data_IF_219180415858
#
_entry.id   IF_219180415858
#
_cell.length_a   1.000
_cell.length_b   1.000
_cell.length_c   1.000
_cell.angle_alpha   90.00
_cell.angle_beta   90.00
_cell.angle_gamma   90.00
#
_symmetry.space_group_name_H-M   'P 1'
#
loop_
_entity.id
_entity.type
_entity.pdbx_description
1 polymer ?
#
# COMPACT_ATOMS: atom_id res chain seq x y z
N UNK A 1 24.15 24.17 3.56
CA UNK A 1 23.87 22.78 3.47
C UNK A 1 23.92 22.85 2.42
N UNK A 2 24.63 21.95 2.11
CA UNK A 2 25.02 21.39 0.11
C UNK A 2 23.66 21.03 0.15
N UNK A 3 22.91 21.13 -1.13
CA UNK A 3 21.59 20.08 -1.68
C UNK A 3 22.39 19.01 -2.30
N UNK A 4 21.97 17.87 -2.45
CA UNK A 4 22.80 17.15 -3.46
C UNK A 4 21.90 16.34 -4.42
N UNK A 5 20.72 16.91 -4.72
CA UNK A 5 19.96 16.96 -5.48
C UNK A 5 19.72 18.33 -7.02
N UNK A 6 20.58 17.99 -7.72
CA UNK A 6 21.26 19.34 -8.53
C UNK A 6 19.93 19.73 -9.36
N UNK A 7 18.71 18.88 -9.27
CA UNK A 7 17.27 19.59 -10.18
C UNK A 7 16.42 20.51 -9.54
N UNK A 8 17.33 20.88 -8.21
CA UNK A 8 16.26 22.05 -7.62
C UNK A 8 16.04 22.99 -7.88
N UNK A 9 15.26 23.81 -8.17
CA UNK A 9 15.29 25.43 -8.82
C UNK A 9 15.14 26.37 -7.88
N UNK A 10 14.41 25.97 -6.50
CA UNK A 10 14.00 26.81 -5.80
C UNK A 10 14.04 26.13 -4.46
N UNK A 11 12.61 26.53 -3.46
CA UNK A 11 12.52 26.12 -2.21
C UNK A 11 12.68 24.41 -2.22
N UNK A 12 13.76 23.98 -1.21
CA UNK A 12 14.00 22.66 -0.64
C UNK A 12 13.73 22.35 0.86
N UNK A 13 12.87 21.52 1.25
CA UNK A 13 12.17 21.09 2.56
C UNK A 13 12.92 19.59 2.59
N UNK A 14 12.93 19.92 4.17
CA UNK A 14 12.99 18.14 5.08
C UNK A 14 12.03 18.03 6.11
N UNK A 15 11.67 17.14 6.26
CA UNK A 15 11.15 16.76 7.65
C UNK A 15 11.38 15.75 8.69
N UNK A 16 11.84 16.03 9.51
CA UNK A 16 12.17 15.34 10.64
C UNK A 16 11.10 14.76 12.01
N UNK A 17 11.44 13.33 12.20
CA UNK A 17 10.80 13.01 13.62
C UNK A 17 11.37 13.32 14.62
N UNK A 18 10.80 14.00 16.07
CA UNK A 18 11.69 14.16 17.14
C UNK A 18 12.19 12.53 17.97
N UNK A 19 13.43 12.89 18.46
CA UNK A 19 14.48 12.11 18.46
C UNK A 19 15.09 10.88 17.77
N UNK A 20 14.47 11.63 16.50
CA UNK A 20 15.37 10.12 15.50
C UNK A 20 16.71 10.93 14.76
N UNK A 21 16.74 12.21 14.45
CA UNK A 21 18.11 12.82 14.38
C UNK A 21 18.10 13.07 12.70
N UNK A 22 17.10 12.40 11.90
CA UNK A 22 17.39 12.21 10.81
C UNK A 22 15.86 12.22 9.86
N UNK A 23 16.43 12.93 8.32
CA UNK A 23 15.45 13.66 7.60
C UNK A 23 14.35 12.23 7.33
N UNK A 24 13.14 12.03 7.41
CA UNK A 24 12.06 11.16 7.19
C UNK A 24 10.94 11.71 5.89
N UNK A 25 11.75 12.66 5.47
CA UNK A 25 10.90 13.48 4.53
C UNK A 25 11.73 14.46 3.90
N UNK A 26 12.18 14.54 2.37
CA UNK A 26 12.77 15.63 1.87
C UNK A 26 11.97 15.52 0.50
N UNK A 27 11.84 17.44 0.04
CA UNK A 27 11.44 17.43 -1.29
C UNK A 27 11.71 19.14 -1.59
N UNK A 28 11.09 19.36 -3.05
CA UNK A 28 11.84 20.44 -3.10
C UNK A 28 10.73 21.15 -4.47
N UNK A 29 10.73 22.42 -5.01
CA UNK A 29 10.87 22.95 -6.69
C UNK A 29 11.62 22.76 -7.20
N UNK A 30 10.95 21.71 -8.28
CA UNK A 30 12.06 21.81 -9.38
C UNK A 30 11.31 22.26 -10.97
N UNK A 31 11.63 22.70 -11.61
CA UNK A 31 11.08 23.77 -13.17
C UNK A 31 11.88 23.24 -14.29
N UNK A 32 12.66 22.57 -14.51
CA UNK A 32 13.81 22.20 -14.94
C UNK A 32 13.77 20.24 -15.73
N UNK A 33 13.24 20.03 -14.38
CA UNK A 33 13.23 18.61 -14.33
C UNK A 33 12.61 18.10 -15.38
N UNK A 34 11.28 18.30 -15.88
CA UNK A 34 10.62 17.86 -16.95
C UNK A 34 11.00 17.80 -18.74
N UNK A 35 11.17 18.93 -18.31
CA UNK A 35 12.41 19.78 -20.24
C UNK A 35 13.33 18.76 -20.05
N UNK A 36 13.98 18.28 -19.10
CA UNK A 36 15.44 17.38 -19.67
C UNK A 36 14.81 15.81 -19.82
N UNK A 37 13.48 15.68 -19.77
CA UNK A 37 13.08 14.13 -20.31
C UNK A 37 12.42 14.28 -21.72
N UNK A 38 12.11 15.53 -22.80
CA UNK A 38 11.65 16.06 -24.02
C UNK A 38 10.24 16.27 -23.92
N UNK A 39 10.05 17.27 -22.83
CA UNK A 39 9.17 18.17 -23.16
C UNK A 39 9.22 19.53 -22.68
N UNK A 40 8.54 20.21 -22.63
CA UNK A 40 8.03 21.59 -22.32
C UNK A 40 9.08 21.44 -20.87
N UNK A 41 9.33 22.83 -20.24
CA UNK A 41 10.11 23.37 -19.18
C UNK A 41 8.35 23.72 -18.08
N UNK A 42 8.31 22.81 -16.94
CA UNK A 42 7.09 22.97 -16.45
C UNK A 42 7.72 22.80 -14.94
N UNK A 43 7.02 24.11 -14.20
CA UNK A 43 7.35 23.39 -12.79
C UNK A 43 6.80 22.80 -11.90
N UNK A 44 7.38 21.95 -11.63
CA UNK A 44 6.52 21.06 -10.08
C UNK A 44 7.29 21.06 -9.06
N UNK A 45 6.71 20.89 -7.81
CA UNK A 45 7.17 20.13 -6.84
C UNK A 45 6.86 18.78 -6.54
N UNK A 46 7.67 18.38 -5.64
CA UNK A 46 7.61 16.72 -5.24
C UNK A 46 8.24 16.50 -3.72
N UNK A 47 7.79 15.17 -3.31
CA UNK A 47 8.97 15.02 -2.39
C UNK A 47 8.51 13.14 -1.86
N UNK A 48 10.00 13.19 -1.40
CA UNK A 48 9.79 11.42 -1.10
C UNK A 48 9.99 11.09 0.25
N UNK A 49 9.05 10.23 0.69
CA UNK A 49 9.65 9.56 2.03
C UNK A 49 10.15 8.73 2.23
N UNK A 50 10.80 8.60 3.42
CA UNK A 50 11.54 7.43 3.67
C UNK A 50 11.14 6.55 4.85
N UNK A 51 10.54 5.74 4.30
CA UNK A 51 9.47 4.68 5.09
C UNK A 51 10.66 3.66 5.89
N UNK A 52 11.69 3.37 5.66
CA UNK A 52 12.62 2.24 6.50
C UNK A 52 12.96 3.85 7.50
N UNK A 53 13.18 4.69 7.52
CA UNK A 53 13.35 5.55 8.74
C UNK A 53 12.33 5.96 9.86
N UNK A 54 10.90 6.16 9.01
CA UNK A 54 10.17 5.84 9.70
C UNK A 54 10.03 4.72 10.85
N UNK A 55 9.68 3.57 10.04
CA UNK A 55 9.94 2.16 10.69
C UNK A 55 10.74 2.05 11.84
N UNK A 56 12.46 2.55 11.67
CA UNK A 56 13.12 2.34 12.63
C UNK A 56 12.59 3.21 13.39
N UNK A 57 12.24 4.50 13.38
CA UNK A 57 11.55 5.50 14.29
C UNK A 57 10.59 5.33 15.17
N UNK A 58 9.41 4.43 14.81
CA UNK A 58 8.63 3.37 15.34
C UNK A 58 8.69 2.61 16.65
N UNK A 59 10.10 1.54 15.81
CA UNK A 59 10.67 0.44 16.78
C UNK A 59 11.16 1.42 17.94
N UNK A 60 12.24 2.35 17.67
CA UNK A 60 12.72 3.27 18.89
C UNK A 60 12.02 3.25 19.83
N UNK A 61 10.98 4.26 19.30
CA UNK A 61 9.65 4.77 20.61
C UNK A 61 8.55 3.93 21.27
N UNK A 62 8.59 2.53 20.62
CA UNK A 62 8.05 1.52 21.22
C UNK A 62 6.55 1.74 20.87
N UNK A 63 6.32 2.39 19.58
CA UNK A 63 5.03 2.87 18.78
C UNK A 63 4.71 1.47 17.72
N UNK A 64 5.00 0.11 18.31
CA UNK A 64 4.25 -1.05 17.28
C UNK A 64 3.49 -1.34 17.07
N UNK A 65 2.81 -0.75 15.87
CA UNK A 65 1.56 -1.04 15.38
C UNK A 65 1.48 -2.63 15.48
N UNK A 66 0.31 -3.31 16.08
CA UNK A 66 0.22 -4.62 15.95
C UNK A 66 0.05 -4.61 14.14
N UNK A 67 0.84 -5.97 13.87
CA UNK A 67 0.65 -6.29 12.50
C UNK A 67 -1.45 -6.69 12.60
N UNK A 68 -1.59 -5.71 11.75
CA UNK A 68 -3.33 -5.56 11.18
C UNK A 68 -3.31 -6.89 10.45
N UNK A 69 -3.77 -8.40 11.04
CA UNK A 69 -4.35 -8.83 9.94
C UNK A 69 -5.57 -8.73 9.32
N UNK A 70 -5.81 -9.21 7.82
CA UNK A 70 -6.92 -8.89 7.23
C UNK A 70 -7.94 -9.23 7.72
N UNK A 71 -9.36 -8.53 7.63
CA UNK A 71 -10.82 -8.71 8.13
C UNK A 71 -11.37 -10.42 7.17
N UNK A 72 -10.97 -9.66 5.64
CA UNK A 72 -11.48 -10.52 5.32
C UNK A 72 -9.87 -11.12 3.67
N UNK A 73 -10.42 -12.13 4.05
CA UNK A 73 -9.48 -12.71 2.28
C UNK A 73 -10.57 -12.61 1.10
N UNK A 74 -10.36 -12.63 -0.28
CA UNK A 74 -11.08 -12.63 -1.13
C UNK A 74 -10.17 -13.54 -2.17
N UNK A 75 -11.15 -14.84 -2.39
CA UNK A 75 -10.71 -15.98 -3.43
C UNK A 75 -11.38 -15.77 -4.53
N UNK A 76 -10.76 -15.71 -5.45
CA UNK A 76 -10.86 -15.93 -7.40
C UNK A 76 -10.51 -16.76 -7.83
N UNK A 77 -10.95 -17.65 -8.56
CA UNK A 77 -10.55 -18.77 -9.56
C UNK A 77 -10.02 -17.45 -10.75
N UNK A 78 -9.33 -18.33 -11.85
CA UNK A 78 -8.55 -16.96 -12.99
C UNK A 78 -9.62 -16.83 -13.79
N UNK A 79 -10.19 -17.27 -14.02
CA UNK A 79 -11.99 -16.60 -14.86
C UNK A 79 -12.56 -15.59 -14.47
N UNK A 80 -12.31 -15.47 -12.72
CA UNK A 80 -13.22 -14.04 -11.78
C UNK A 80 -12.32 -13.17 -11.61
N UNK A 81 -10.90 -13.63 -11.29
CA UNK A 81 -9.65 -12.15 -10.92
C UNK A 81 -9.92 -11.10 -11.01
N UNK A 82 -10.56 -10.60 -12.05
CA UNK A 82 -11.27 -8.82 -12.12
C UNK A 82 -11.98 -8.75 -10.69
N UNK A 83 -13.34 -9.81 -11.32
CA UNK A 83 -14.23 -9.82 -10.36
C UNK A 83 -13.77 -9.45 -8.78
N UNK A 84 -13.12 -10.08 -8.14
CA UNK A 84 -12.24 -10.55 -7.20
C UNK A 84 -11.50 -9.50 -6.67
N UNK A 85 -10.74 -8.99 -7.56
CA UNK A 85 -9.67 -7.60 -7.05
C UNK A 85 -10.58 -6.43 -6.87
N UNK A 86 -11.94 -6.32 -7.93
CA UNK A 86 -12.98 -5.28 -7.38
C UNK A 86 -13.54 -5.60 -6.44
N UNK A 87 -13.82 -6.72 -6.25
CA UNK A 87 -15.04 -7.07 -4.58
C UNK A 87 -13.99 -6.43 -3.58
N UNK A 88 -12.25 -7.13 -3.50
CA UNK A 88 -11.43 -6.38 -2.23
C UNK A 88 -11.73 -4.79 -2.05
N UNK A 89 -11.31 -3.90 -3.13
CA UNK A 89 -11.60 -2.84 -3.87
C UNK A 89 -12.41 -2.27 -2.94
N UNK A 90 -13.30 -2.94 -3.08
CA UNK A 90 -15.01 -2.06 -2.97
C UNK A 90 -14.61 -2.32 -1.30
N UNK A 91 -14.64 -3.21 -0.90
CA UNK A 91 -14.45 -3.99 0.53
C UNK A 91 -13.36 -2.90 1.56
N UNK A 92 -12.63 -3.01 0.63
CA UNK A 92 -11.48 -1.85 0.96
C UNK A 92 -12.10 -0.16 1.05
N UNK A 93 -13.07 -0.08 0.25
CA UNK A 93 -13.20 1.30 0.35
C UNK A 93 -14.69 1.67 1.37
N UNK A 94 -15.00 0.58 2.20
CA UNK A 94 -16.00 0.72 2.78
C UNK A 94 -15.31 0.87 4.13
N UNK A 95 -13.61 0.72 4.76
CA UNK A 95 -13.17 0.72 5.20
C UNK A 95 -12.90 -0.70 6.00
N UNK A 96 -13.56 -1.39 5.50
CA UNK A 96 -12.93 -3.06 5.63
C UNK A 96 -11.19 -3.15 5.34
N UNK A 97 -11.01 -4.45 6.42
CA UNK A 97 -9.17 -4.91 6.10
C UNK A 97 -9.52 -5.95 4.89
N UNK A 98 -9.55 -6.10 3.88
CA UNK A 98 -9.43 -7.09 2.94
C UNK A 98 -8.19 -6.93 2.40
N UNK A 99 -7.86 -8.63 1.63
CA UNK A 99 -6.67 -8.89 1.04
C UNK A 99 -7.09 -9.67 -0.15
N UNK A 100 -6.58 -9.96 -1.26
CA UNK A 100 -6.53 -10.79 -2.67
C UNK A 100 -5.79 -11.70 -2.08
N UNK A 101 -6.33 -12.73 -2.28
CA UNK A 101 -5.79 -14.17 -2.53
C UNK A 101 -5.11 -14.51 -3.62
N UNK A 102 -3.19 -14.98 -3.29
CA UNK A 102 -2.48 -15.10 -5.19
C UNK A 102 -2.59 -16.87 -4.49
N UNK A 103 -3.46 -17.48 -3.69
CA UNK A 103 -3.59 -18.87 -3.62
C UNK A 103 -3.81 -19.38 -5.05
N UNK A 104 -3.53 -20.73 -5.07
CA UNK A 104 -4.68 -21.30 -6.46
C UNK A 104 -5.19 -21.90 -6.39
N UNK A 105 -5.43 -22.56 -5.36
CA UNK A 105 -7.27 -23.29 -4.92
C UNK A 105 -7.50 -22.76 -3.78
N UNK A 106 -8.74 -22.46 -3.60
CA UNK A 106 -9.41 -22.37 -2.08
C UNK A 106 -9.14 -23.04 -1.15
N UNK A 107 -8.39 -24.10 -1.45
CA UNK A 107 -8.40 -25.11 -0.02
C UNK A 107 -6.83 -24.38 0.44
N UNK A 108 -5.98 -23.90 -0.24
CA UNK A 108 -4.39 -23.44 0.08
C UNK A 108 -4.85 -21.85 1.15
N UNK A 109 -6.06 -21.03 0.46
CA UNK A 109 -6.19 -19.92 0.28
C UNK A 109 -7.22 -20.32 1.89
N UNK A 110 -8.09 -21.10 2.04
CA UNK A 110 -8.74 -21.89 3.52
C UNK A 110 -7.24 -21.81 4.50
N UNK A 111 -6.20 -22.79 4.37
CA UNK A 111 -4.86 -22.50 5.05
C UNK A 111 -4.11 -21.23 5.20
N UNK A 112 -4.07 -21.04 4.36
CA UNK A 112 -3.71 -18.99 4.79
C UNK A 112 -4.59 -18.52 5.43
N UNK A 113 -5.52 -18.37 5.08
CA UNK A 113 -6.60 -17.28 6.20
C UNK A 113 -6.49 -18.04 7.96
N UNK A 114 -6.18 -19.18 7.55
CA UNK A 114 -6.40 -19.91 8.95
C UNK A 114 -5.04 -19.68 9.57
N UNK A 115 -3.89 -19.65 8.97
CA UNK A 115 -2.45 -19.38 9.20
C UNK A 115 -2.13 -18.03 9.86
N UNK A 116 -3.37 -17.25 8.87
CA UNK A 116 -2.93 -15.53 9.28
C UNK A 116 -4.17 -14.72 10.14
N UNK A 117 -5.12 -15.57 10.74
CA UNK A 117 -6.09 -15.15 12.35
C UNK A 117 -6.79 -14.35 10.79
N UNK A 118 -7.23 -14.66 9.26
CA UNK A 118 -8.24 -14.01 8.78
C UNK A 118 -9.56 -14.68 9.08
N UNK A 119 -10.75 -14.03 9.95
CA UNK A 119 -11.79 -15.00 10.19
C UNK A 119 -12.67 -15.09 8.92
N UNK A 120 -12.45 -14.66 7.57
CA UNK A 120 -13.90 -14.70 6.72
C UNK A 120 -12.63 -14.66 5.32
N UNK A 121 -13.31 -15.69 4.79
CA UNK A 121 -13.09 -15.33 3.09
C UNK A 121 -14.49 -14.74 2.16
N UNK A 122 -14.21 -14.34 0.97
CA UNK A 122 -15.18 -13.98 0.17
C UNK A 122 -14.80 -14.62 -1.04
N UNK A 123 -15.81 -15.61 -1.25
CA UNK A 123 -15.43 -16.59 -2.60
C UNK A 123 -16.19 -15.53 -3.88
N UNK A 124 -15.32 -15.44 -5.16
CA UNK A 124 -15.71 -14.99 -6.54
C UNK A 124 -16.02 -16.41 -7.11
N UNK A 125 -17.32 -16.62 -7.39
CA UNK A 125 -17.49 -17.57 -8.55
C UNK A 125 -18.59 -17.10 -9.02
N UNK A 126 -18.24 -16.50 -10.69
CA UNK A 126 -19.91 -15.85 -11.13
C UNK A 126 -20.51 -17.11 -11.78
N UNK A 127 -19.98 -17.96 -12.10
CA UNK A 127 -20.46 -19.24 -13.03
C UNK A 127 -21.61 -20.13 -11.83
N UNK A 128 -21.35 -19.91 -10.88
CA UNK A 128 -22.27 -21.07 -9.86
C UNK A 128 -23.14 -19.32 -9.03
N UNK A 129 -22.76 -18.54 -8.81
CA UNK A 129 -23.41 -17.22 -7.89
C UNK A 129 -23.15 -16.18 -8.28
N UNK A 130 -24.32 -14.97 -8.59
CA UNK A 130 -23.56 -13.58 -8.88
C UNK A 130 -23.66 -12.78 -7.89
N UNK A 131 -23.41 -13.73 -6.46
CA UNK A 131 -22.73 -12.64 -5.53
C UNK A 131 -21.69 -13.58 -4.61
N UNK A 132 -20.68 -13.21 -3.72
CA UNK A 132 -19.47 -13.59 -3.35
C UNK A 132 -20.15 -14.50 -2.28
N UNK A 133 -19.85 -15.47 -2.24
CA UNK A 133 -19.99 -16.65 -1.14
C UNK A 133 -19.27 -16.20 0.23
N UNK A 134 -20.18 -16.03 1.35
CA UNK A 134 -18.81 -15.66 2.44
C UNK A 134 -18.63 -16.92 2.95
N UNK A 135 -17.61 -17.50 3.35
CA UNK A 135 -17.29 -18.79 4.50
C UNK A 135 -16.01 -17.65 6.27
N UNK A 136 -17.17 -17.88 7.08
CA UNK A 136 -16.36 -17.76 8.12
C UNK A 136 -15.72 -19.06 8.55
N UNK A 137 -14.47 -19.08 9.25
CA UNK A 137 -13.47 -19.87 9.46
C UNK A 137 -13.01 -19.56 11.24
#
# INVERSE_FOLDING_TARGET
LVNKAEYYTGIVFRGYIEEYGQAVLSGGRYDTLIGSFGADDMPAVGFAVNVNAIAAANLRSNRSTKARHAEVLVFAADEDLIDGISHCTKLISKGISAEFSTCPTLDAAMEYAKANKIGRIDIIDKDKNEQPVTMTL
#
